data_IF_827789343189
#
_entry.id   IF_827789343189
#
_cell.length_a   1.000
_cell.length_b   1.000
_cell.length_c   1.000
_cell.angle_alpha   90.00
_cell.angle_beta   90.00
_cell.angle_gamma   90.00
#
_symmetry.space_group_name_H-M   'P 1'
#
loop_
_entity.id
_entity.type
_entity.pdbx_description
1 polymer ?
#
# COMPACT_ATOMS: atom_id res chain seq x y z
N UNK A 1 8.57 2.74 -0.17
CA UNK A 1 7.44 2.69 1.16
C UNK A 1 7.40 3.79 0.91
N UNK A 2 8.18 4.88 0.98
CA UNK A 2 8.29 6.42 1.17
C UNK A 2 6.75 7.02 0.62
N UNK A 3 6.15 6.93 -0.03
CA UNK A 3 4.78 7.68 -0.54
C UNK A 3 3.90 6.94 -0.26
N UNK A 4 3.69 6.12 0.86
CA UNK A 4 2.91 5.83 1.81
C UNK A 4 2.94 7.08 3.43
N UNK A 5 4.18 7.14 3.48
CA UNK A 5 4.51 8.71 5.02
C UNK A 5 3.79 9.68 4.02
N UNK A 6 4.33 10.10 2.64
CA UNK A 6 3.99 11.08 2.47
C UNK A 6 1.98 11.59 2.01
N UNK A 7 1.64 10.50 2.11
CA UNK A 7 -0.11 10.39 2.54
C UNK A 7 -0.12 10.24 3.65
N UNK A 8 0.56 10.70 5.03
CA UNK A 8 -0.02 10.09 6.18
C UNK A 8 -0.39 8.36 6.53
N UNK A 9 -0.74 8.02 5.51
CA UNK A 9 -1.33 6.56 5.90
C UNK A 9 -0.58 5.58 7.06
N UNK A 10 -1.32 4.85 7.80
CA UNK A 10 -0.57 3.81 8.51
C UNK A 10 -0.13 2.29 7.24
N UNK A 11 0.08 1.32 7.70
CA UNK A 11 0.34 0.22 6.90
C UNK A 11 -0.91 -0.33 7.28
N UNK A 12 -1.72 -0.15 8.55
CA UNK A 12 -3.44 -0.78 8.53
C UNK A 12 -4.06 0.10 7.77
N UNK A 13 -4.26 1.04 7.56
CA UNK A 13 -5.08 2.19 6.59
C UNK A 13 -4.63 2.24 5.11
N UNK A 14 -3.70 1.93 4.95
CA UNK A 14 -2.91 1.48 3.43
C UNK A 14 -3.90 0.26 2.85
N UNK A 15 -3.46 -0.88 3.51
CA UNK A 15 -3.68 -2.39 3.76
C UNK A 15 -5.46 -2.63 3.85
N UNK A 16 -6.47 -1.65 4.40
CA UNK A 16 -7.55 -1.50 4.42
C UNK A 16 -8.18 -0.62 2.99
N UNK A 17 -7.56 0.48 2.75
CA UNK A 17 -8.27 1.58 1.12
C UNK A 17 -7.67 0.54 -0.20
N UNK A 18 -6.72 -0.58 -0.06
CA UNK A 18 -6.30 -1.12 -1.29
C UNK A 18 -7.18 -2.76 -1.35
N UNK A 19 -7.63 -2.89 -0.13
CA UNK A 19 -8.41 -4.26 0.00
C UNK A 19 -7.10 -5.56 -0.42
N UNK A 20 -5.90 -5.53 0.17
CA UNK A 20 -4.75 -6.26 0.93
C UNK A 20 -4.81 -6.51 2.37
N UNK A 21 -4.35 -7.84 2.28
CA UNK A 21 -3.86 -8.01 4.18
C UNK A 21 -2.44 -7.26 4.43
N UNK A 22 -2.85 -6.55 5.87
CA UNK A 22 -1.28 -6.20 6.29
C UNK A 22 -0.45 -6.69 6.10
N UNK A 23 -0.04 -7.82 6.45
CA UNK A 23 1.10 -8.69 6.17
C UNK A 23 1.64 -8.74 4.90
N UNK A 24 0.65 -8.76 3.92
CA UNK A 24 0.79 -8.79 2.16
C UNK A 24 1.54 -7.11 2.32
N UNK A 25 0.97 -6.52 2.08
CA UNK A 25 1.22 -4.45 2.62
C UNK A 25 3.21 -5.31 3.01
N UNK A 26 3.32 -5.42 4.61
CA UNK A 26 4.50 -5.54 5.19
C UNK A 26 5.71 -6.45 4.86
N UNK A 27 4.93 -7.53 4.03
CA UNK A 27 6.36 -8.34 3.50
C UNK A 27 6.51 -7.34 2.00
N UNK A 28 5.63 -6.72 1.01
CA UNK A 28 5.86 -6.09 -0.15
C UNK A 28 6.96 -4.66 0.32
N UNK A 29 6.43 -4.02 1.51
CA UNK A 29 7.19 -3.20 1.87
C UNK A 29 8.68 -3.46 2.45
N UNK A 30 8.99 -4.02 2.77
CA UNK A 30 10.29 -4.78 3.40
C UNK A 30 10.93 -5.88 2.17
N UNK A 31 10.85 -6.12 1.06
CA UNK A 31 11.51 -6.60 -0.21
C UNK A 31 11.12 -8.48 0.22
N UNK A 32 10.03 -8.79 0.96
CA UNK A 32 10.44 -10.28 1.37
C UNK A 32 9.59 -11.34 0.77
N UNK A 33 8.10 -10.36 -0.59
CA UNK A 33 8.12 -11.07 -1.55
C UNK A 33 7.91 -10.79 -2.76
N UNK A 34 7.57 -11.11 -4.12
CA UNK A 34 6.98 -10.27 -5.36
C UNK A 34 5.85 -10.68 -5.74
N UNK A 35 5.09 -9.51 -5.09
CA UNK A 35 3.97 -8.91 -5.48
C UNK A 35 3.79 -9.24 -7.01
N UNK A 36 1.94 -9.44 -7.19
CA UNK A 36 1.72 -9.48 -8.64
C UNK A 36 1.35 -7.98 -9.13
N UNK A 37 1.26 -7.41 -10.24
CA UNK A 37 0.77 -6.14 -10.72
C UNK A 37 -0.10 -6.03 -10.37
N UNK A 38 -1.55 -6.50 -10.16
CA UNK A 38 -3.01 -5.84 -9.37
C UNK A 38 -2.52 -5.60 -7.66
N UNK A 39 -1.85 -6.36 -7.35
CA UNK A 39 -1.55 -6.00 -5.79
C UNK A 39 -0.58 -4.70 -5.72
N UNK A 40 0.40 -4.44 -6.58
CA UNK A 40 0.82 -3.16 -6.88
C UNK A 40 -0.12 -2.02 -7.36
N UNK A 41 -1.21 -2.35 -8.55
CA UNK A 41 -1.91 -1.44 -8.67
C UNK A 41 -2.50 -0.82 -7.61
N UNK A 42 -3.27 -1.94 -6.88
CA UNK A 42 -4.31 -1.37 -5.66
C UNK A 42 -3.31 -0.51 -4.44
N UNK A 43 -2.17 -0.63 -4.19
CA UNK A 43 -1.42 0.16 -3.45
C UNK A 43 -1.19 1.24 -4.06
N UNK A 44 -0.92 1.34 -5.20
CA UNK A 44 -0.45 2.76 -5.78
C UNK A 44 -2.03 3.64 -5.74
N UNK A 45 -3.17 3.02 -6.66
CA UNK A 45 -4.33 4.11 -6.23
C UNK A 45 -4.78 4.37 -5.10
N UNK A 46 -4.76 3.43 -4.05
CA UNK A 46 -4.95 3.67 -2.35
C UNK A 46 -4.10 4.87 -2.16
N UNK A 47 -2.64 4.88 -2.74
CA UNK A 47 -2.16 5.82 -2.14
C UNK A 47 -2.26 7.48 -3.11
N UNK A 48 -2.63 7.32 -4.04
CA UNK A 48 -3.30 7.93 -5.15
C UNK A 48 -4.43 9.03 -4.46
N UNK A 49 -5.14 7.94 -4.29
CA UNK A 49 -6.45 8.70 -3.71
C UNK A 49 -6.02 9.64 -2.42
N UNK A 50 -5.45 8.57 -1.37
CA UNK A 50 -5.17 9.59 -0.53
C UNK A 50 -4.43 11.08 -0.32
N UNK A 51 -3.44 10.83 -1.49
CA UNK A 51 -3.04 12.35 -1.83
C UNK A 51 -3.97 13.15 -2.50
N UNK A 52 -5.46 13.18 -2.72
CA UNK A 52 -6.14 13.86 -3.66
C UNK A 52 -7.66 13.84 -2.57
N UNK A 53 -7.06 13.81 -1.44
CA UNK A 53 -8.24 14.17 -0.15
C UNK A 53 -7.53 15.53 0.47
#
# INVERSE_FOLDING_TARGET
>A
MSRRKNAELSQAELARRAGVRIETLNRIERGKTTPDFATIRKLVVAIKEALAQ
#
